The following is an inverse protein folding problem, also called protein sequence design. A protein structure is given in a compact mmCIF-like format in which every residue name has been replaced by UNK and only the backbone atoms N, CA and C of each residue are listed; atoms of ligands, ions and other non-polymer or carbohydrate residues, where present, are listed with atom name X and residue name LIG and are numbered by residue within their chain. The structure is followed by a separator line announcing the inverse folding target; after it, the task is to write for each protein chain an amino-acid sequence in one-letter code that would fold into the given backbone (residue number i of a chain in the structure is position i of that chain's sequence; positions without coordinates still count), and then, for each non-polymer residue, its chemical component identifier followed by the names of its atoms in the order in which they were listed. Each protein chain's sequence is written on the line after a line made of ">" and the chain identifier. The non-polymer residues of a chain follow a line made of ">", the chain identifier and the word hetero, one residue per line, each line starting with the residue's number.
data_IF_130354054025
#
_entry.id   IF_130354054025
#
_cell.length_a   1.000
_cell.length_b   1.000
_cell.length_c   1.000
_cell.angle_alpha   90.00
_cell.angle_beta   90.00
_cell.angle_gamma   90.00
#
_symmetry.space_group_name_H-M   'P 1'
#
loop_
_entity.id
_entity.type
_entity.pdbx_description
1 polymer ?
#
# COMPACT_ATOMS: atom_id res chain seq x y z
N UNK A 1 -11.37 -35.24 -5.91
CA UNK A 1 -11.83 -35.05 -4.87
C UNK A 1 -11.26 -33.56 -4.49
N UNK A 2 -11.77 -33.12 -3.29
CA UNK A 2 -11.57 -31.45 -3.11
C UNK A 2 -10.25 -31.52 -2.65
N UNK A 3 -9.68 -31.97 -2.00
CA UNK A 3 -7.81 -32.14 -2.22
C UNK A 3 -7.10 -32.13 -3.29
N UNK A 4 -7.68 -32.90 -4.24
CA UNK A 4 -7.40 -32.59 -5.90
C UNK A 4 -7.20 -31.65 -6.64
N UNK A 5 -8.74 -30.93 -6.63
CA UNK A 5 -8.93 -29.91 -6.71
C UNK A 5 -7.84 -28.54 -6.16
N UNK A 6 -7.55 -28.58 -4.83
CA UNK A 6 -7.00 -27.87 -3.84
C UNK A 6 -5.15 -27.77 -4.79
N UNK A 7 -4.97 -29.17 -4.85
CA UNK A 7 -3.66 -29.50 -5.36
C UNK A 7 -3.48 -29.17 -7.22
N UNK A 8 -4.50 -28.43 -7.58
CA UNK A 8 -4.27 -28.62 -8.92
C UNK A 8 -4.06 -27.60 -9.50
N UNK A 9 -5.33 -26.58 -8.17
CA UNK A 9 -5.00 -24.84 -8.03
C UNK A 9 -3.78 -24.51 -7.68
N UNK A 10 -2.92 -25.24 -6.65
CA UNK A 10 -1.95 -24.67 -6.06
C UNK A 10 -0.66 -25.02 -6.84
N UNK A 11 -0.79 -26.15 -8.42
CA UNK A 11 0.25 -26.24 -8.94
C UNK A 11 0.39 -25.22 -9.85
N UNK A 12 -1.19 -24.80 -10.12
CA UNK A 12 -1.50 -23.39 -11.33
C UNK A 12 -1.19 -22.52 -10.80
N UNK A 13 -1.83 -22.25 -9.66
CA UNK A 13 -1.00 -20.58 -8.65
C UNK A 13 0.41 -20.25 -8.35
N UNK A 14 1.31 -21.48 -8.67
CA UNK A 14 2.47 -21.26 -7.96
C UNK A 14 2.56 -20.84 -5.84
N UNK A 15 1.88 -21.46 -5.41
CA UNK A 15 1.77 -21.31 -4.29
C UNK A 15 2.81 -22.16 -4.00
N UNK A 16 3.48 -21.14 -2.29
CA UNK A 16 4.96 -21.90 -2.30
C UNK A 16 4.84 -21.49 -0.12
N UNK A 17 5.76 -21.12 0.34
CA UNK A 17 5.60 -21.08 1.61
C UNK A 17 5.12 -19.25 1.90
N UNK A 18 5.70 -18.54 1.52
CA UNK A 18 5.15 -17.15 1.28
C UNK A 18 4.15 -16.50 0.19
N UNK A 19 2.88 -17.69 0.27
CA UNK A 19 1.37 -17.67 -0.52
C UNK A 19 0.64 -17.84 0.18
N UNK A 20 -0.35 -16.80 0.43
CA UNK A 20 -1.83 -17.19 1.13
C UNK A 20 -2.89 -16.82 0.49
N UNK A 21 -4.05 -17.77 0.78
CA UNK A 21 -5.39 -17.10 0.70
C UNK A 21 -5.97 -16.16 1.41
N UNK A 22 -6.97 -15.30 0.99
CA UNK A 22 -7.56 -14.82 2.26
C UNK A 22 -8.27 -15.14 3.04
N UNK A 23 -8.85 -16.51 2.78
CA UNK A 23 -9.58 -17.25 3.38
C UNK A 23 -8.62 -18.02 4.83
N UNK A 24 -7.00 -17.75 4.42
CA UNK A 24 -6.52 -18.31 6.03
C UNK A 24 -5.60 -17.56 6.67
N UNK A 25 -6.66 -16.22 6.38
CA UNK A 25 -5.83 -14.94 7.21
C UNK A 25 -6.80 -14.73 8.40
N UNK A 26 -6.67 -14.82 9.61
CA UNK A 26 -7.34 -14.48 10.57
C UNK A 26 -6.54 -12.88 11.09
N UNK A 27 -7.98 -12.06 10.75
CA UNK A 27 -7.96 -11.23 11.06
C UNK A 27 -8.59 -10.32 11.85
N UNK A 28 -7.77 -9.74 13.34
CA UNK A 28 -8.42 -9.43 14.60
C UNK A 28 -7.99 -7.78 14.64
N UNK A 29 -7.33 -7.25 13.73
CA UNK A 29 -7.01 -5.84 13.59
C UNK A 29 -7.73 -5.43 12.74
N UNK A 30 -9.18 -4.36 13.03
CA UNK A 30 -10.05 -3.23 12.16
C UNK A 30 -9.27 -2.02 12.38
N UNK A 31 -8.91 -1.30 11.21
CA UNK A 31 -8.54 0.01 10.59
C UNK A 31 -10.05 0.55 10.17
N UNK A 32 -10.58 0.85 10.53
CA UNK A 32 -12.03 1.74 10.33
C UNK A 32 -12.57 2.78 9.82
N UNK A 33 -12.96 3.30 8.52
CA UNK A 33 -12.87 5.08 8.25
C UNK A 33 -12.87 5.96 9.65
N UNK A 34 -11.88 6.70 9.67
CA UNK A 34 -12.39 7.65 10.62
C UNK A 34 -12.14 8.96 10.44
N UNK A 35 -13.37 9.54 9.71
CA UNK A 35 -14.16 11.00 8.64
C UNK A 35 -14.01 12.13 10.15
N UNK A 36 -13.94 11.61 11.71
CA UNK A 36 -13.91 12.81 12.21
C UNK A 36 -12.49 12.83 13.16
N UNK A 37 -11.70 11.90 13.08
CA UNK A 37 -10.23 11.86 13.97
C UNK A 37 -9.79 13.64 13.51
N UNK A 38 -9.49 13.69 14.76
CA UNK A 38 -8.20 14.97 15.46
C UNK A 38 -7.57 14.62 15.29
N UNK A 39 -6.70 15.40 13.97
CA UNK A 39 -5.08 15.45 13.97
C UNK A 39 -4.07 16.33 14.32
N UNK A 40 -3.25 15.76 15.10
CA UNK A 40 -1.99 16.79 15.19
C UNK A 40 -0.55 16.52 14.87
N UNK A 41 0.03 17.35 13.83
CA UNK A 41 1.15 16.84 13.34
C UNK A 41 2.34 17.85 13.75
N UNK A 42 3.74 16.83 14.08
CA UNK A 42 5.08 17.97 14.41
C UNK A 42 5.79 17.54 13.74
N UNK A 43 6.04 19.01 13.07
CA UNK A 43 7.32 18.66 12.23
C UNK A 43 8.53 18.18 13.22
N UNK A 44 9.57 17.30 12.84
CA UNK A 44 11.11 17.12 13.77
C UNK A 44 11.64 17.38 12.64
N UNK A 45 12.01 17.30 11.56
CA UNK A 45 12.90 17.92 10.82
C UNK A 45 13.30 19.14 10.91
N UNK A 46 14.29 19.40 10.59
CA UNK A 46 14.80 20.88 10.27
C UNK A 46 14.92 21.69 8.37
N UNK A 47 14.18 20.89 7.79
CA UNK A 47 14.31 20.69 6.33
C UNK A 47 13.12 21.24 6.22
N UNK A 48 11.62 21.15 6.69
CA UNK A 48 10.44 21.68 6.00
C UNK A 48 10.63 22.99 5.34
N UNK A 49 10.16 23.32 4.48
CA UNK A 49 10.53 24.57 3.66
C UNK A 49 8.76 25.13 3.35
N UNK A 50 7.81 24.52 3.46
CA UNK A 50 6.67 25.00 3.00
C UNK A 50 5.17 23.70 3.82
N UNK A 51 4.40 24.48 4.31
CA UNK A 51 3.22 23.64 4.86
C UNK A 51 2.09 24.82 5.00
N UNK A 52 0.68 23.84 4.23
CA UNK A 52 -0.62 23.97 3.94
C UNK A 52 -1.15 23.20 3.87
N UNK A 53 -2.56 23.01 4.35
CA UNK A 53 -3.69 22.50 4.21
C UNK A 53 -3.84 22.25 3.15
N UNK A 54 -4.14 20.90 2.20
CA UNK A 54 -3.85 20.77 1.06
C UNK A 54 -6.06 19.76 0.81
N UNK A 55 -6.70 20.77 -0.06
CA UNK A 55 -7.59 20.08 -0.64
C UNK A 55 -7.12 19.62 -2.05
N UNK A 56 -6.42 18.66 -2.04
CA UNK A 56 -5.49 18.20 -3.49
C UNK A 56 -6.32 17.59 -4.41
N UNK A 57 -7.21 16.62 -4.04
CA UNK A 57 -8.21 15.90 -4.80
C UNK A 57 -9.78 15.97 -4.96
N UNK A 58 -10.25 15.88 -6.35
CA UNK A 58 -11.81 15.80 -6.76
C UNK A 58 -12.57 15.66 -5.40
N UNK A 59 -12.22 14.34 -4.67
CA UNK A 59 -12.99 13.51 -3.85
C UNK A 59 -13.05 13.96 -2.40
N UNK A 60 -12.59 15.40 -2.44
CA UNK A 60 -12.93 15.83 -1.12
C UNK A 60 -12.20 15.39 0.26
N UNK A 61 -10.89 15.05 -0.07
CA UNK A 61 -10.15 14.36 0.86
C UNK A 61 -9.13 15.75 1.61
N UNK A 62 -9.46 15.47 2.80
CA UNK A 62 -8.67 16.26 3.64
C UNK A 62 -7.70 16.05 4.26
N UNK A 63 -6.20 16.97 4.04
CA UNK A 63 -4.51 16.63 4.03
C UNK A 63 -4.16 17.31 4.15
N UNK A 64 -2.78 17.43 4.90
CA UNK A 64 -1.99 18.41 4.77
C UNK A 64 -0.37 18.02 4.06
N UNK A 65 -0.10 18.97 3.70
CA UNK A 65 1.03 19.21 2.62
C UNK A 65 2.19 19.70 3.33
N UNK A 66 3.28 18.76 2.66
CA UNK A 66 4.34 19.02 3.68
C UNK A 66 5.28 19.04 2.64
N UNK A 67 6.46 20.09 2.57
CA UNK A 67 7.65 20.31 1.33
C UNK A 67 8.65 20.37 2.07
N UNK A 68 9.80 19.76 1.64
CA UNK A 68 11.23 19.69 2.35
C UNK A 68 12.42 19.54 1.46
N UNK A 69 13.65 19.94 1.27
CA UNK A 69 14.60 20.31 1.04
C UNK A 69 15.15 19.15 0.94
N UNK A 70 15.34 18.33 -0.63
CA UNK A 70 15.85 16.46 -0.45
C UNK A 70 15.62 15.59 0.82
N UNK A 71 15.97 14.88 0.34
CA UNK A 71 16.40 13.63 1.36
C UNK A 71 16.06 13.98 2.93
N UNK A 72 15.47 13.12 3.93
CA UNK A 72 15.82 13.65 4.83
C UNK A 72 15.95 12.28 5.89
N UNK A 73 17.06 12.08 6.15
CA UNK A 73 17.17 11.03 7.14
C UNK A 73 16.44 10.88 8.60
N UNK A 74 16.18 10.27 9.28
CA UNK A 74 15.23 9.93 10.60
C UNK A 74 14.27 10.60 10.60
N UNK A 75 13.46 10.93 11.40
CA UNK A 75 11.93 11.12 11.68
C UNK A 75 11.92 12.62 10.90
N UNK A 76 10.61 12.47 9.86
CA UNK A 76 10.58 13.99 9.49
C UNK A 76 9.52 14.52 9.81
N UNK A 77 8.14 13.63 10.34
CA UNK A 77 6.56 14.17 10.83
C UNK A 77 6.72 13.22 11.83
N UNK A 78 5.99 13.85 12.74
CA UNK A 78 4.90 12.67 13.54
C UNK A 78 3.88 13.04 13.43
N UNK A 79 2.81 12.21 13.13
CA UNK A 79 1.48 12.58 12.83
C UNK A 79 0.69 11.87 13.94
N UNK A 80 -0.46 12.75 15.10
CA UNK A 80 -1.23 11.72 16.07
C UNK A 80 -3.09 12.19 16.24
N UNK A 81 -3.37 11.02 15.01
CA UNK A 81 -4.51 10.79 15.10
C UNK A 81 -5.20 10.75 16.56
N UNK A 82 -6.27 11.38 17.18
CA UNK A 82 -7.37 10.63 18.13
C UNK A 82 -8.45 11.20 17.71
N UNK A 83 -9.20 10.69 18.59
CA UNK A 83 -10.98 10.97 18.73
C UNK A 83 -11.37 9.46 17.75
N UNK A 84 -10.57 8.63 17.41
CA UNK A 84 -10.78 6.98 16.71
C UNK A 84 -12.29 6.68 16.85
N UNK A 85 -13.25 6.22 16.70
CA UNK A 85 -14.13 5.54 16.81
C UNK A 85 -14.67 3.96 16.06
N UNK A 86 -14.03 3.69 14.91
CA UNK A 86 -14.07 2.95 14.04
C UNK A 86 -13.01 1.83 13.98
N UNK A 87 -11.75 2.36 14.48
CA UNK A 87 -10.97 1.25 14.87
C UNK A 87 -10.68 0.07 16.12
N UNK A 88 -10.25 -0.74 16.25
CA UNK A 88 -10.15 -1.95 17.20
C UNK A 88 -9.48 -2.67 16.73
N UNK A 89 -8.78 -3.52 17.85
CA UNK A 89 -8.13 -4.82 18.25
C UNK A 89 -8.75 -6.02 19.03
N UNK A 90 -8.58 -7.34 18.24
CA UNK A 90 -9.71 -8.16 19.75
C UNK A 90 -8.43 -9.19 19.40
N UNK A 91 -8.23 -9.13 21.32
CA UNK A 91 -7.13 -10.01 21.74
C UNK A 91 -7.54 -11.39 21.61
N UNK A 92 -6.63 -12.35 22.04
CA UNK A 92 -6.25 -13.85 22.07
C UNK A 92 -7.60 -14.46 23.24
N UNK A 93 -8.04 -13.95 23.78
CA UNK A 93 -9.30 -13.98 25.12
C UNK A 93 -10.56 -13.57 24.44
N UNK A 94 -10.61 -12.86 23.23
CA UNK A 94 -12.01 -12.27 22.41
C UNK A 94 -12.02 -11.28 23.22
N UNK A 95 -11.70 -10.56 23.44
CA UNK A 95 -11.45 -9.35 24.13
C UNK A 95 -11.40 -7.92 22.64
N UNK A 96 -12.35 -7.33 22.64
CA UNK A 96 -11.75 -6.06 21.90
C UNK A 96 -11.70 -4.84 22.33
N UNK A 97 -10.81 -4.22 22.15
CA UNK A 97 -10.23 -3.36 22.48
C UNK A 97 -9.93 -2.30 21.24
N UNK A 98 -11.06 -0.86 21.57
CA UNK A 98 -10.88 -0.25 20.61
C UNK A 98 -9.45 0.93 20.59
N UNK A 99 -8.89 1.38 19.33
CA UNK A 99 -7.90 1.90 19.34
C UNK A 99 -8.23 3.23 19.15
N UNK A 100 -8.15 4.24 20.26
CA UNK A 100 -8.47 5.63 20.30
C UNK A 100 -7.01 6.14 20.01
N UNK A 101 -6.17 5.97 20.08
CA UNK A 101 -5.52 7.09 19.15
C UNK A 101 -4.33 6.17 18.38
N UNK A 102 -4.01 6.35 17.36
CA UNK A 102 -2.64 6.34 16.00
C UNK A 102 -1.58 7.30 16.43
N UNK A 103 0.04 7.14 16.47
CA UNK A 103 0.77 7.86 16.49
C UNK A 103 1.58 7.35 15.39
N UNK A 104 1.60 7.68 14.16
CA UNK A 104 2.44 7.89 12.99
C UNK A 104 3.54 8.36 12.50
N UNK A 105 5.04 7.94 12.53
CA UNK A 105 5.93 8.79 12.43
C UNK A 105 6.51 8.03 11.28
N UNK A 106 7.14 9.30 10.70
CA UNK A 106 7.44 9.25 9.42
C UNK A 106 8.93 9.26 9.20
N UNK A 107 9.42 8.94 8.61
CA UNK A 107 11.04 8.87 8.39
C UNK A 107 11.61 8.27 7.23
N UNK A 108 13.05 8.60 7.01
CA UNK A 108 13.49 8.17 6.08
C UNK A 108 13.22 8.41 4.45
N UNK A 109 12.90 9.91 4.36
CA UNK A 109 11.89 10.70 3.20
C UNK A 109 13.45 10.60 1.93
N UNK A 110 13.37 10.13 1.33
CA UNK A 110 14.21 9.39 -0.15
C UNK A 110 14.00 10.44 -1.21
N UNK A 111 14.81 11.58 -1.74
CA UNK A 111 14.45 12.29 -2.56
C UNK A 111 14.74 11.13 -3.99
N UNK A 112 14.20 11.61 -5.08
CA UNK A 112 13.64 10.84 -6.32
C UNK A 112 14.71 10.95 -7.40
N UNK A 113 15.39 12.14 -7.26
CA UNK A 113 16.78 12.52 -8.02
C UNK A 113 15.82 13.86 -8.91
N UNK A 114 14.66 13.99 -9.34
CA UNK A 114 13.91 15.20 -9.97
C UNK A 114 12.85 15.94 -9.48
N UNK A 115 12.39 15.99 -8.32
CA UNK A 115 11.63 16.94 -7.07
C UNK A 115 10.33 16.26 -7.76
N UNK A 116 9.24 17.78 -7.15
CA UNK A 116 8.37 18.43 -7.83
C UNK A 116 7.95 18.45 -9.05
N UNK A 117 7.50 18.12 -9.86
CA UNK A 117 7.15 18.42 -11.50
C UNK A 117 6.61 19.53 -11.54
N UNK A 118 5.60 19.74 -10.88
CA UNK A 118 4.08 20.54 -11.20
C UNK A 118 4.67 21.87 -10.42
N UNK A 119 5.77 21.65 -9.29
CA UNK A 119 6.15 23.06 -9.23
C UNK A 119 7.64 23.49 -9.24
N UNK A 120 8.09 22.91 -10.40
CA UNK A 120 9.66 23.04 -10.97
C UNK A 120 10.70 23.33 -10.21
N UNK A 121 10.64 22.61 -9.26
CA UNK A 121 11.22 22.79 -8.13
C UNK A 121 12.45 21.19 -7.72
N UNK A 122 13.42 21.59 -8.25
CA UNK A 122 13.77 20.12 -8.70
C UNK A 122 14.49 19.20 -7.23
N UNK A 123 14.42 20.31 -6.79
CA UNK A 123 14.99 19.76 -4.75
C UNK A 123 13.97 20.08 -3.91
N UNK A 124 12.71 20.03 -4.44
CA UNK A 124 11.85 19.64 -3.34
C UNK A 124 10.91 18.05 -3.56
N UNK A 125 10.92 17.71 -2.53
CA UNK A 125 10.11 15.92 -2.12
C UNK A 125 9.18 16.70 -0.95
N UNK A 126 8.07 16.13 -1.26
CA UNK A 126 6.86 16.38 -0.05
C UNK A 126 5.81 15.26 0.09
N UNK A 127 5.45 15.45 1.15
CA UNK A 127 4.49 14.58 2.34
C UNK A 127 2.92 15.37 2.09
N UNK A 128 1.57 14.06 1.80
CA UNK A 128 0.50 14.52 2.20
C UNK A 128 0.09 13.58 3.27
N UNK A 129 0.00 14.32 4.55
CA UNK A 129 -0.61 13.58 5.19
C UNK A 129 -2.33 13.54 5.73
N UNK A 130 -3.06 12.86 4.97
CA UNK A 130 -4.34 12.83 5.25
C UNK A 130 -4.73 12.29 6.33
N UNK A 131 -5.99 13.62 6.99
CA UNK A 131 -6.72 13.48 7.75
C UNK A 131 -7.35 12.32 8.72
N UNK A 132 -7.75 11.72 7.93
CA UNK A 132 -8.28 10.03 8.22
C UNK A 132 -6.79 9.09 8.05
N UNK A 133 -5.97 8.22 9.16
CA UNK A 133 -5.59 7.71 9.19
C UNK A 133 -5.44 6.53 8.16
N UNK A 134 -6.78 6.21 7.63
CA UNK A 134 -6.94 4.81 7.10
C UNK A 134 -6.59 5.20 5.40
N UNK A 135 -6.81 6.70 5.22
CA UNK A 135 -6.75 7.22 3.92
C UNK A 135 -5.11 7.53 4.17
N UNK A 136 -4.39 7.21 4.54
CA UNK A 136 -2.92 6.86 4.18
C UNK A 136 -2.03 8.38 4.52
N UNK A 137 -1.47 8.31 3.30
CA UNK A 137 -0.21 9.13 2.88
C UNK A 137 -0.35 9.61 1.29
N UNK A 138 0.02 10.66 0.80
CA UNK A 138 1.00 10.97 -0.50
C UNK A 138 2.98 11.41 -0.09
N UNK A 139 3.52 10.61 -0.77
CA UNK A 139 4.59 11.13 -1.09
C UNK A 139 5.23 11.48 -2.57
N UNK A 140 5.48 12.76 -2.88
CA UNK A 140 5.58 13.15 -4.37
C UNK A 140 6.99 13.30 -3.72
N UNK A 141 7.77 13.65 -5.50
CA UNK A 141 9.30 13.85 -5.48
C UNK A 141 10.63 13.09 -5.09
N UNK A 142 9.72 12.11 -4.15
CA UNK A 142 10.24 11.25 -3.54
C UNK A 142 10.30 10.03 -4.27
N UNK A 143 11.10 8.77 -3.94
CA UNK A 143 11.31 7.67 -4.22
C UNK A 143 10.89 6.68 -3.12
N UNK A 144 10.96 7.79 -1.74
CA UNK A 144 9.68 6.83 -1.03
C UNK A 144 9.99 7.07 0.54
N UNK A 145 9.48 6.81 1.58
CA UNK A 145 8.96 7.06 2.73
C UNK A 145 9.11 6.11 3.98
N UNK A 146 9.32 6.18 4.78
CA UNK A 146 9.13 5.02 5.95
C UNK A 146 7.91 5.45 6.92
N UNK A 147 7.16 4.70 7.37
CA UNK A 147 6.33 5.18 8.57
C UNK A 147 6.31 3.94 9.37
N UNK A 148 5.81 3.96 10.82
CA UNK A 148 6.13 3.48 12.12
C UNK A 148 4.48 3.51 12.57
N UNK A 149 3.63 2.73 12.75
CA UNK A 149 2.17 3.22 13.63
C UNK A 149 2.64 2.54 14.91
N UNK A 150 2.18 3.43 16.07
CA UNK A 150 1.54 2.58 17.12
C UNK A 150 0.24 2.88 17.53
N UNK A 151 -0.38 2.09 17.93
CA UNK A 151 -2.08 1.58 18.07
C UNK A 151 -1.83 1.61 19.34
N UNK A 152 -2.86 2.56 20.49
CA UNK A 152 -3.08 3.35 21.80
C UNK A 152 -4.26 2.90 22.01
N UNK A 153 -4.82 2.13 23.57
CA UNK A 153 -6.39 2.02 23.93
C UNK A 153 -7.07 3.23 24.40
N UNK A 154 -7.85 3.28 25.01
CA UNK A 154 -8.49 4.29 25.80
C UNK A 154 -7.63 4.80 27.20
N UNK A 155 -6.82 3.88 27.72
CA UNK A 155 -6.03 4.63 28.62
C UNK A 155 -4.88 4.65 28.10
N UNK A 156 -4.14 4.82 27.08
CA UNK A 156 -2.85 5.22 26.34
C UNK A 156 -2.07 4.14 26.90
N UNK A 157 -1.93 2.85 26.85
CA UNK A 157 -1.44 1.94 26.87
C UNK A 157 -1.58 1.56 25.09
N UNK A 158 -0.19 1.21 24.71
CA UNK A 158 -0.05 0.87 23.11
C UNK A 158 -0.88 -0.47 23.33
N UNK A 159 -1.50 -0.79 22.00
CA UNK A 159 -1.57 -2.46 21.86
C UNK A 159 -0.69 -3.17 21.46
N UNK A 160 -0.57 -4.17 21.92
CA UNK A 160 0.66 -5.64 21.19
C UNK A 160 -0.06 -6.64 20.55
N UNK A 161 -0.07 -6.52 18.86
CA UNK A 161 -0.65 -6.68 18.22
C UNK A 161 -0.13 -8.38 18.34
N UNK A 162 -0.49 -9.22 18.33
CA UNK A 162 -0.32 -11.00 18.45
C UNK A 162 -0.10 -11.08 17.22
N UNK A 163 1.33 -12.10 17.08
CA UNK A 163 1.81 -12.79 15.65
C UNK A 163 0.58 -13.54 14.84
N UNK A 164 0.08 -13.67 13.44
CA UNK A 164 -0.87 -13.93 13.10
C UNK A 164 -1.91 -13.30 13.09
N UNK A 165 -2.36 -12.55 14.06
CA UNK A 165 -3.55 -12.14 14.14
C UNK A 165 -3.68 -10.88 13.71
N UNK A 166 -2.60 -9.73 13.62
CA UNK A 166 -3.36 -8.35 12.72
C UNK A 166 -2.71 -8.38 11.45
N UNK A 167 -3.08 -8.30 10.37
CA UNK A 167 -2.44 -8.13 9.06
C UNK A 167 -2.97 -6.40 8.52
N UNK A 168 -2.28 -5.63 7.30
CA UNK A 168 -2.36 -5.04 6.59
C UNK A 168 -2.18 -5.87 5.18
N UNK A 169 -2.85 -4.96 4.25
CA UNK A 169 -3.12 -5.19 3.18
C UNK A 169 -2.25 -3.91 2.21
N UNK A 170 -0.84 -4.72 1.59
CA UNK A 170 -0.61 -3.24 1.08
C UNK A 170 -0.75 -3.91 -0.81
N UNK A 171 -1.94 -2.39 -1.18
CA UNK A 171 -3.05 -2.72 -1.97
C UNK A 171 -2.41 -1.77 -3.08
N UNK A 172 -3.03 -2.14 -4.25
CA UNK A 172 -2.34 -0.29 -5.63
C UNK A 172 -1.18 -0.54 -5.39
N UNK A 173 -0.12 -1.82 -5.87
CA UNK A 173 1.19 -1.89 -6.14
C UNK A 173 1.17 -2.07 -7.40
N UNK A 174 1.33 -1.02 -7.97
CA UNK A 174 1.15 -0.90 -9.47
C UNK A 174 2.80 -0.67 -10.25
N UNK A 175 2.86 -1.46 -11.11
CA UNK A 175 3.99 -1.75 -11.60
C UNK A 175 4.52 -1.52 -13.21
N UNK A 176 5.42 -1.22 -13.57
CA UNK A 176 5.41 -0.32 -15.25
C UNK A 176 7.26 -1.00 -15.33
N UNK A 177 7.32 -1.72 -16.71
CA UNK A 177 8.43 -2.15 -16.76
C UNK A 177 8.63 -1.52 -18.42
N UNK A 178 9.89 -1.60 -19.07
CA UNK A 178 10.40 -1.07 -19.91
C UNK A 178 11.87 -1.77 -20.85
N UNK A 179 11.64 -1.78 -21.90
CA UNK A 179 12.94 -2.18 -22.88
C UNK A 179 13.31 -1.32 -24.54
N UNK A 180 12.90 0.51 -23.71
CA UNK A 180 12.80 1.34 -24.80
C UNK A 180 11.95 2.05 -25.29
N UNK A 181 10.58 1.02 -24.48
CA UNK A 181 9.48 0.75 -24.65
C UNK A 181 8.31 0.32 -24.05
N UNK A 182 7.30 0.86 -23.15
CA UNK A 182 6.74 -0.10 -22.54
C UNK A 182 6.34 -1.18 -22.73
N UNK A 183 6.90 -2.70 -21.77
CA UNK A 183 6.75 -3.70 -22.28
C UNK A 183 6.23 -4.76 -20.96
N UNK A 184 6.36 -5.57 -21.11
CA UNK A 184 5.50 -6.78 -19.77
C UNK A 184 6.79 -7.28 -18.76
N UNK A 185 7.62 -6.87 -19.16
CA UNK A 185 9.05 -6.86 -18.88
C UNK A 185 10.49 -6.44 -18.96
N UNK A 186 11.42 -6.11 -18.04
CA UNK A 186 12.57 -4.82 -18.79
C UNK A 186 13.13 -4.19 -17.67
N UNK A 187 13.72 -2.88 -17.53
CA UNK A 187 13.99 -1.77 -16.48
C UNK A 187 12.64 -1.50 -15.98
N UNK A 188 12.64 -1.54 -14.73
CA UNK A 188 11.89 -0.64 -13.73
C UNK A 188 11.92 0.78 -14.15
N UNK A 189 10.26 0.89 -14.41
CA UNK A 189 9.68 2.29 -15.34
C UNK A 189 9.67 2.87 -14.28
N UNK A 190 8.57 2.37 -13.18
CA UNK A 190 7.69 2.77 -11.93
C UNK A 190 7.26 1.74 -11.40
N UNK A 191 7.74 1.30 -10.45
CA UNK A 191 7.66 0.15 -9.54
C UNK A 191 7.30 0.36 -7.90
N UNK A 192 6.08 0.13 -7.50
CA UNK A 192 5.84 0.68 -6.25
C UNK A 192 5.59 -0.48 -5.45
N UNK A 193 6.94 -0.16 -4.10
CA UNK A 193 6.97 -1.24 -2.87
C UNK A 193 6.48 -0.80 -1.77
N UNK A 194 6.59 -2.14 -1.25
CA UNK A 194 5.74 -2.05 0.15
C UNK A 194 6.82 -2.82 1.03
N UNK A 195 7.64 -2.41 1.71
CA UNK A 195 8.96 -3.38 3.04
C UNK A 195 8.65 -3.33 4.06
N UNK A 196 8.38 -4.77 5.14
CA UNK A 196 8.03 -4.34 6.17
C UNK A 196 9.77 -4.11 6.95
N UNK A 197 9.75 -3.47 7.64
CA UNK A 197 10.93 -2.78 8.65
C UNK A 197 11.23 -3.58 10.20
N UNK A 198 9.81 -3.62 10.17
CA UNK A 198 9.89 -4.24 11.49
C UNK A 198 10.42 -5.80 12.17
N UNK A 199 11.45 -5.96 13.49
CA UNK A 199 11.17 -7.65 13.92
C UNK A 199 10.09 -8.09 13.83
N UNK A 200 9.42 -9.50 13.10
CA UNK A 200 8.75 -10.11 13.26
C UNK A 200 7.83 -9.96 12.48
N UNK A 201 7.32 -8.73 11.77
CA UNK A 201 6.58 -8.79 10.56
C UNK A 201 7.08 -9.22 9.79
N UNK A 202 6.04 -10.09 9.10
CA UNK A 202 7.14 -11.10 7.27
C UNK A 202 5.35 -10.41 6.19
N UNK A 203 6.01 -10.47 5.15
CA UNK A 203 5.83 -10.27 3.88
C UNK A 203 5.05 -11.26 3.22
N UNK A 204 3.51 -11.59 2.41
CA UNK A 204 3.18 -12.79 1.74
C UNK A 204 2.43 -12.10 0.69
N UNK A 205 2.48 -12.97 -0.56
CA UNK A 205 1.70 -13.15 -1.45
C UNK A 205 0.51 -13.06 -1.27
N UNK A 206 -0.48 -12.90 -2.48
CA UNK A 206 -1.87 -13.26 -2.38
C UNK A 206 -2.20 -14.19 -3.67
N UNK A 207 -2.77 -15.08 -3.76
CA UNK A 207 -3.34 -16.55 -4.33
C UNK A 207 -3.54 -15.13 -5.15
N UNK A 208 -3.23 -15.86 -6.95
CA UNK A 208 -4.00 -14.85 -8.06
C UNK A 208 -3.06 -13.39 -8.16
N UNK A 209 -2.41 -12.66 -6.88
CA UNK A 209 -2.09 -12.02 -7.08
C UNK A 209 -0.59 -11.52 -8.12
N UNK A 210 -0.61 -10.81 -8.66
CA UNK A 210 0.66 -10.09 -9.51
C UNK A 210 1.88 -9.44 -8.53
N UNK A 211 1.49 -9.07 -7.04
CA UNK A 211 2.90 -8.94 -6.43
C UNK A 211 3.29 -10.59 -5.81
N UNK A 212 4.64 -10.15 -5.98
CA UNK A 212 5.32 -11.42 -5.22
C UNK A 212 6.32 -10.95 -3.73
N UNK A 213 6.49 -11.76 -3.17
CA UNK A 213 7.37 -11.47 -1.78
C UNK A 213 8.99 -11.75 -2.39
N UNK A 214 9.94 -11.15 -2.27
CA UNK A 214 11.03 -10.96 -2.77
C UNK A 214 12.21 -11.23 -1.60
N UNK A 215 13.35 -11.53 -1.88
CA UNK A 215 14.52 -11.73 -0.63
C UNK A 215 14.77 -11.18 0.69
N UNK A 216 14.48 -9.85 0.07
CA UNK A 216 14.75 -8.57 1.20
C UNK A 216 12.86 -8.49 2.06
N UNK A 217 11.78 -9.14 1.55
CA UNK A 217 10.94 -9.24 2.26
C UNK A 217 9.79 -7.82 1.51
N UNK A 218 10.57 -7.71 0.57
CA UNK A 218 9.60 -6.58 -0.36
C UNK A 218 8.06 -6.91 -1.13
N UNK A 219 7.66 -6.69 -0.84
CA UNK A 219 6.14 -6.73 -1.66
C UNK A 219 6.21 -5.99 -3.14
N UNK A 220 6.51 -6.26 -4.47
CA UNK A 220 6.11 -5.83 -5.95
C UNK A 220 5.97 -6.94 -6.76
N UNK A 221 5.60 -6.42 -7.75
CA UNK A 221 4.98 -7.14 -9.17
C UNK A 221 6.39 -7.20 -9.97
N UNK A 222 6.75 -8.67 -10.21
CA UNK A 222 7.97 -8.67 -11.53
C UNK A 222 7.65 -7.83 -12.89
N UNK A 223 6.37 -7.91 -13.14
CA UNK A 223 5.61 -7.77 -14.57
C UNK A 223 4.90 -6.43 -14.71
N UNK A 224 4.67 -5.73 -15.55
CA UNK A 224 3.73 -4.67 -15.69
C UNK A 224 2.78 -5.65 -15.18
N UNK A 225 1.97 -4.63 -14.18
CA UNK A 225 0.64 -4.99 -13.40
C UNK A 225 -0.64 -4.04 -14.16
N UNK A 226 -0.22 -2.44 -14.17
CA UNK A 226 -1.15 -1.50 -14.70
C UNK A 226 -2.33 -1.65 -15.28
N UNK A 227 -3.30 -0.92 -14.84
CA UNK A 227 -4.54 -1.06 -15.72
C UNK A 227 -4.37 -0.65 -17.31
N UNK A 228 -5.09 -1.39 -17.62
CA UNK A 228 -5.40 -1.52 -19.34
C UNK A 228 -5.60 0.66 -19.86
N UNK A 229 -6.80 0.27 -18.77
CA UNK A 229 -7.36 2.12 -18.98
C UNK A 229 -5.54 3.06 -18.97
N UNK A 230 -5.36 3.06 -17.66
CA UNK A 230 -3.86 3.69 -17.51
C UNK A 230 -2.90 3.86 -18.57
N UNK A 231 -3.11 2.34 -19.06
CA UNK A 231 -1.55 1.85 -19.87
C UNK A 231 -2.07 2.91 -21.27
N UNK A 232 -3.24 3.39 -21.79
CA UNK A 232 -3.77 3.67 -22.52
C UNK A 232 -3.86 5.36 -22.26
N UNK A 233 -4.71 5.65 -21.34
CA UNK A 233 -4.73 6.90 -21.44
C UNK A 233 -3.84 7.84 -20.46
N UNK A 234 -3.38 7.47 -19.59
CA UNK A 234 -1.87 8.29 -19.18
C UNK A 234 -0.65 7.80 -19.99
N UNK A 235 -0.19 6.46 -20.36
CA UNK A 235 0.64 6.30 -20.88
C UNK A 235 1.33 5.67 -22.58
N UNK A 236 0.12 6.23 -23.42
CA UNK A 236 -0.35 5.78 -24.30
C UNK A 236 0.30 4.22 -25.49
N UNK A 237 0.59 3.72 -24.56
CA UNK A 237 0.04 2.67 -24.98
C UNK A 237 -0.99 1.96 -26.19
N UNK A 238 -0.46 1.50 -27.57
CA UNK A 238 -1.73 1.40 -28.00
C UNK A 238 -1.91 0.18 -27.72
N UNK A 239 -1.98 -0.62 -27.38
CA UNK A 239 -1.89 -2.52 -27.27
C UNK A 239 -1.61 -2.42 -25.91
N UNK A 240 -1.92 -2.46 -24.38
CA UNK A 240 -1.84 -2.95 -23.32
C UNK A 240 -1.74 -4.34 -23.11
N UNK A 241 -2.78 -5.31 -23.92
CA UNK A 241 -2.76 -6.31 -23.52
C UNK A 241 -1.59 -7.33 -24.01
N UNK A 242 -0.96 -6.71 -25.02
CA UNK A 242 0.26 -7.41 -25.15
C UNK A 242 1.20 -6.82 -24.18
N UNK A 243 1.32 -6.56 -23.00
CA UNK A 243 2.49 -5.85 -22.19
C UNK A 243 1.75 -6.53 -21.05
N UNK A 244 0.54 -6.20 -20.46
CA UNK A 244 -0.21 -6.80 -19.22
C UNK A 244 -1.42 -7.73 -19.79
N UNK A 245 -1.00 -8.56 -18.28
CA UNK A 245 -2.48 -9.72 -17.94
C UNK A 245 -3.46 -9.23 -17.03
N UNK A 246 -3.34 -7.84 -17.00
CA UNK A 246 -4.02 -7.48 -15.48
C UNK A 246 -5.55 -7.30 -15.92
N UNK A 247 -6.26 -7.86 -14.77
CA UNK A 247 -7.70 -7.73 -14.99
C UNK A 247 -8.41 -6.61 -15.12
N UNK A 248 -9.92 -6.09 -16.05
CA UNK A 248 -9.84 -4.66 -16.20
C UNK A 248 -9.82 -4.26 -14.62
N UNK A 249 -9.60 -2.73 -14.62
CA UNK A 249 -10.08 -2.15 -13.32
C UNK A 249 -9.91 -2.60 -12.06
N UNK A 250 -8.64 -3.45 -12.23
CA UNK A 250 -8.28 -4.41 -10.58
C UNK A 250 -7.85 -3.11 -9.41
N UNK A 251 -7.53 -2.19 -9.89
CA UNK A 251 -6.63 -1.17 -8.88
C UNK A 251 -8.17 0.19 -8.81
N UNK A 252 -9.17 -0.53 -8.33
CA UNK A 252 -10.07 0.35 -7.93
C UNK A 252 -10.84 -0.27 -6.31
N UNK A 253 -10.54 0.31 -5.16
CA UNK A 253 -10.98 0.04 -4.00
C UNK A 253 -12.55 -1.00 -4.18
N UNK A 254 -13.05 -0.92 -4.97
CA UNK A 254 -14.45 -1.13 -4.99
C UNK A 254 -14.34 -2.57 -6.25
N UNK A 255 -13.15 -2.99 -6.62
CA UNK A 255 -13.22 -4.01 -7.66
C UNK A 255 -12.96 -5.60 -7.45
N UNK A 256 -13.43 -6.56 -7.59
CA UNK A 256 -13.10 -7.74 -7.19
C UNK A 256 -12.35 -8.06 -7.61
N UNK A 257 -11.54 -7.55 -8.35
CA UNK A 257 -10.25 -8.20 -8.80
C UNK A 257 -8.97 -7.41 -7.92
N UNK A 258 -9.15 -6.36 -6.89
CA UNK A 258 -8.13 -5.97 -6.10
C UNK A 258 -6.93 -6.81 -5.34
N UNK A 259 -7.35 -7.86 -5.28
CA UNK A 259 -6.63 -8.56 -4.89
C UNK A 259 -4.85 -8.70 -5.88
N UNK A 260 -5.57 -8.64 -7.12
CA UNK A 260 -4.38 -8.48 -7.85
C UNK A 260 -2.80 -7.66 -8.01
N UNK A 261 -3.48 -6.36 -7.36
CA UNK A 261 -2.26 -6.07 -7.00
C UNK A 261 -2.05 -5.71 -6.07
N UNK A 262 -2.51 -6.53 -5.12
CA UNK A 262 -2.38 -6.54 -3.27
C UNK A 262 -1.46 -7.90 -2.54
N UNK A 263 -0.81 -7.39 -1.86
CA UNK A 263 0.54 -8.71 -1.03
C UNK A 263 0.07 -8.00 0.32
N UNK A 264 0.27 -9.28 1.77
CA UNK A 264 -0.04 -8.72 3.33
C UNK A 264 0.89 -8.85 3.58
N UNK A 265 1.19 -7.64 4.40
CA UNK A 265 2.01 -8.51 5.81
C UNK A 265 1.50 -7.95 6.92
N UNK A 266 2.24 -9.47 7.98
CA UNK A 266 1.43 -9.73 9.65
C UNK A 266 2.53 -8.93 9.63
N UNK A 267 1.35 -8.50 11.31
CA UNK A 267 2.07 -7.65 12.01
C UNK A 267 2.23 -8.26 13.39
N UNK A 268 3.27 -7.65 14.51
CA UNK A 268 3.39 -8.36 15.13
C UNK A 268 4.23 -7.47 16.11
N UNK A 269 4.14 -7.20 17.13
CA UNK A 269 4.13 -6.25 18.68
C UNK A 269 3.53 -4.93 18.44
N UNK A 270 4.06 -3.71 18.66
CA UNK A 270 3.83 -2.65 19.01
C UNK A 270 3.73 -1.56 18.08
N UNK A 271 5.05 -1.78 17.11
CA UNK A 271 5.58 -1.12 16.45
C UNK A 271 5.16 -1.60 15.11
N UNK A 272 5.10 -0.20 13.92
CA UNK A 272 4.52 -1.19 12.61
C UNK A 272 5.20 -0.66 11.85
N UNK A 273 6.05 -1.11 11.30
CA UNK A 273 6.97 -0.34 10.27
C UNK A 273 7.54 -0.67 8.87
N UNK A 274 6.48 -0.12 8.22
CA UNK A 274 6.51 -0.24 6.94
C UNK A 274 7.34 0.44 5.57
N UNK A 275 8.54 0.66 4.91
CA UNK A 275 8.83 1.52 3.86
C UNK A 275 7.80 1.40 2.52
N UNK A 276 7.63 2.46 2.32
CA UNK A 276 7.04 2.54 0.75
C UNK A 276 7.51 3.17 -0.23
N UNK A 277 8.24 2.53 -1.17
CA UNK A 277 9.24 2.75 -2.60
C UNK A 277 8.24 2.74 -3.79
N UNK A 278 9.08 3.50 -4.73
CA UNK A 278 8.67 3.57 -6.04
C UNK A 278 10.43 3.30 -6.49
N UNK A 279 10.85 2.70 -7.29
CA UNK A 279 11.67 2.21 -8.39
C UNK A 279 11.09 2.46 -9.45
N UNK A 280 12.18 3.12 -10.22
CA UNK A 280 11.83 3.96 -11.53
C UNK A 280 12.83 4.94 -12.09
N UNK A 281 12.66 5.16 -13.21
CA UNK A 281 13.52 6.21 -14.07
C UNK A 281 12.77 7.34 -14.36
N UNK A 282 12.76 8.60 -13.90
CA UNK A 282 11.53 9.52 -13.68
C UNK A 282 12.29 10.85 -15.10
N UNK A 283 13.27 10.28 -15.52
CA UNK A 283 14.19 10.79 -16.42
C UNK A 283 13.94 10.61 -17.89
N UNK A 284 13.06 9.60 -18.10
CA UNK A 284 12.64 9.09 -18.98
C UNK A 284 11.11 9.15 -19.45
N UNK A 285 11.56 10.30 -20.41
CA UNK A 285 10.60 10.95 -21.36
C UNK A 285 9.91 9.94 -21.98
N UNK A 286 8.95 10.10 -22.52
CA UNK A 286 7.48 9.28 -23.56
C UNK A 286 7.22 10.25 -24.44
N UNK A 287 7.64 9.77 -25.55
CA UNK A 287 7.59 10.71 -26.96
C UNK A 287 7.98 12.36 -26.30
N UNK A 288 9.24 12.22 -25.71
CA UNK A 288 9.86 13.74 -25.67
C UNK A 288 9.13 14.11 -24.20
N UNK A 289 8.09 13.68 -23.59
CA UNK A 289 7.20 14.47 -22.60
C UNK A 289 7.63 13.84 -21.01
N UNK A 290 8.27 14.63 -19.88
CA UNK A 290 7.95 13.91 -18.90
C UNK A 290 6.69 13.35 -18.48
N UNK A 291 6.87 12.37 -17.90
CA UNK A 291 5.34 11.51 -16.75
C UNK A 291 5.39 11.95 -15.51
N UNK A 292 4.02 13.10 -15.53
CA UNK A 292 3.70 13.33 -14.19
C UNK A 292 3.29 12.54 -13.62
N UNK A 293 2.59 11.57 -13.84
CA UNK A 293 1.52 10.96 -12.60
C UNK A 293 2.40 9.75 -12.32
N UNK A 294 3.96 9.80 -12.71
CA UNK A 294 4.54 8.41 -11.36
C UNK A 294 5.28 9.07 -10.45
N UNK A 295 4.97 10.44 -10.20
CA UNK A 295 5.74 10.86 -8.99
C UNK A 295 4.47 11.14 -8.40
N UNK A 296 3.52 10.86 -7.95
CA UNK A 296 2.69 10.76 -6.93
C UNK A 296 2.38 9.42 -6.48
N UNK A 297 2.73 8.83 -5.31
CA UNK A 297 2.59 7.30 -4.79
C UNK A 297 1.44 7.88 -3.62
N UNK A 298 0.64 7.24 -3.66
CA UNK A 298 -0.39 6.61 -2.98
C UNK A 298 -0.41 5.67 -1.98
N UNK A 299 0.11 5.77 -0.90
CA UNK A 299 0.17 4.67 0.32
C UNK A 299 -1.18 4.64 1.43
N UNK A 300 -2.01 3.61 1.05
CA UNK A 300 -3.35 3.72 2.53
C UNK A 300 -2.98 2.29 3.28
N UNK A 301 -2.74 2.23 4.68
CA UNK A 301 -2.39 1.04 5.19
C UNK A 301 -3.95 0.70 5.73
N UNK A 302 -4.79 -0.65 5.17
CA UNK A 302 -6.23 -1.11 5.04
C UNK A 302 -5.79 -2.12 5.98
N UNK A 303 -6.66 -2.76 6.64
CA UNK A 303 -7.23 -3.83 7.21
C UNK A 303 -8.28 -4.84 6.38
N UNK A 304 -8.72 -4.34 5.09
CA UNK A 304 -9.87 -5.03 4.46
C UNK A 304 -9.00 -5.91 3.43
N UNK A 305 -8.62 -6.93 3.50
CA UNK A 305 -7.96 -8.17 2.79
C UNK A 305 -9.19 -8.14 1.38
N UNK A 306 -8.41 -8.26 0.62
CA UNK A 306 -9.22 -8.42 -0.65
C UNK A 306 -9.60 -10.08 -0.87
N UNK A 307 -10.85 -10.39 -1.24
CA UNK A 307 -10.97 -11.63 -1.77
C UNK A 307 -10.01 -12.49 -2.73
N UNK A 308 -9.23 -13.51 -2.34
CA UNK A 308 -8.47 -14.07 -3.26
C UNK A 308 -9.29 -15.10 -3.89
N UNK A 309 -8.93 -15.90 -5.27
CA UNK A 309 -10.00 -16.71 -6.14
C UNK A 309 -9.56 -17.63 -6.23
N UNK A 310 -10.01 -17.99 -4.27
CA UNK A 310 -10.13 -19.57 -4.07
C UNK A 310 -11.75 -20.22 -4.78
N UNK A 311 -11.09 -21.63 -5.00
CA UNK A 311 -12.50 -22.68 -5.04
C UNK A 311 -13.55 -22.77 -4.15
N UNK A 312 -14.53 -21.97 -4.02
CA UNK A 312 -15.60 -22.31 -2.61
C UNK A 312 -15.89 -23.80 -3.24
N UNK A 313 -16.65 -24.30 -1.99
CA UNK A 313 -17.39 -25.56 -1.83
C UNK A 313 -19.00 -24.82 -2.46
N UNK A 314 -19.51 -25.20 -3.59
CA UNK A 314 -20.66 -25.30 -3.44
C UNK A 314 -21.50 -26.23 -2.85
N UNK A 315 -22.41 -26.32 -1.86
CA UNK A 315 -23.11 -26.95 -1.02
C UNK A 315 -24.03 -26.87 -2.17
N UNK A 316 -24.78 -27.90 -2.92
CA UNK A 316 -26.07 -28.09 -3.49
C UNK A 316 -26.79 -28.69 -2.77
N UNK A 317 -27.91 -27.85 -1.75
CA UNK A 317 -28.96 -28.79 -0.84
C UNK A 317 -30.01 -29.33 -2.20
N UNK A 318 -29.90 -30.87 -2.45
CA UNK A 318 -30.97 -31.54 -2.49
C UNK A 318 -31.85 -31.65 -1.16
N UNK A 319 -33.47 -30.94 -1.76
CA UNK A 319 -34.59 -31.18 -0.93
C UNK A 319 -34.83 -32.52 -1.85
N UNK A 320 -35.31 -34.00 -1.13
CA UNK A 320 -35.67 -34.92 -1.27
C UNK A 320 -37.21 -34.62 -1.53
N UNK A 321 -37.87 -33.98 -2.38
CA UNK A 321 -39.87 -34.17 -2.12
C UNK A 321 -40.16 -34.89 -2.18
#
# INVERSE_FOLDING_TARGET
>A
TQKQKWEDFQKNHQINSDTLSSDQVQQNLELGRENAANISITDVSNKLTDHYSSQYFEDHLAGEFYAFNGSVNGTVLVATYTNLQNSYYTDENGIKHRIAKIVRTFSDLTHNGLGLYEHKNPEQDALIVMHDPTQGYWFLGASGVTYDDVYYDENGNAIDIQKDTGWLAATSLNALYSNGQFSKSGDPFHVEKAIPLSNGEKAYSLIGSSIKVHNDGSLYADQTNDTVSQLKNAFGVSDPQSITTAPFEWDDPSSPNRYYGAGLISLNGTHHKIRTETTGRPDRLINGQPLTDTELVWFAPSTVIPQTPTPRTEVHYHYNT
#
